data_IF_915248005765
#
_entry.id   IF_915248005765
#
_cell.length_a   1.000
_cell.length_b   1.000
_cell.length_c   1.000
_cell.angle_alpha   90.00
_cell.angle_beta   90.00
_cell.angle_gamma   90.00
#
_symmetry.space_group_name_H-M   'P 1'
#
loop_
_entity.id
_entity.type
_entity.pdbx_description
1 polymer ?
#
# COMPACT_ATOMS: atom_id res chain seq x y z
N UNK A 1 -10.61 -2.21 13.92
CA UNK A 1 -9.76 -2.60 14.94
C UNK A 1 -8.99 -4.09 14.11
N UNK A 2 -9.91 -5.06 13.88
CA UNK A 2 -9.33 -6.62 13.97
C UNK A 2 -9.03 -6.26 12.81
N UNK A 3 -9.17 -5.99 11.69
CA UNK A 3 -8.25 -5.45 10.77
C UNK A 3 -6.70 -5.55 10.76
N UNK A 4 -6.50 -4.10 11.84
CA UNK A 4 -4.76 -4.38 12.17
C UNK A 4 -4.43 -4.47 12.80
N UNK A 5 -5.02 -5.12 14.23
CA UNK A 5 -4.87 -5.34 15.83
C UNK A 5 -5.10 -6.92 16.08
N UNK A 6 -4.44 -7.40 16.93
CA UNK A 6 -4.76 -8.67 17.24
C UNK A 6 -5.68 -8.00 18.74
N UNK A 7 -6.77 -8.76 18.46
CA UNK A 7 -7.77 -8.98 19.48
C UNK A 7 -7.30 -8.86 20.80
N UNK A 8 -6.54 -9.51 21.25
CA UNK A 8 -6.04 -9.65 22.47
C UNK A 8 -5.13 -8.69 23.23
N UNK A 9 -3.98 -8.86 21.86
CA UNK A 9 -2.42 -8.16 22.52
C UNK A 9 -2.58 -6.68 22.09
N UNK A 10 -3.60 -6.22 21.49
CA UNK A 10 -3.23 -4.89 20.46
C UNK A 10 -2.36 -4.85 19.68
N UNK A 11 -0.99 -5.97 19.54
CA UNK A 11 -0.25 -5.61 18.15
C UNK A 11 -0.58 -5.97 17.07
N UNK A 12 0.09 -5.04 15.85
CA UNK A 12 0.17 -4.60 14.76
C UNK A 12 -0.41 -6.36 14.01
N UNK A 13 -1.53 -6.52 13.20
CA UNK A 13 -0.96 -7.64 12.52
C UNK A 13 -2.43 -7.52 11.71
N UNK A 14 -1.63 -8.00 10.50
CA UNK A 14 -2.90 -7.87 9.28
C UNK A 14 -3.87 -9.41 9.43
N UNK A 15 -4.99 -8.80 9.47
CA UNK A 15 -5.86 -9.95 9.25
C UNK A 15 -6.11 -10.98 8.10
N UNK A 16 -5.81 -10.62 7.12
CA UNK A 16 -6.09 -11.40 5.66
C UNK A 16 -5.05 -12.68 5.50
N UNK A 17 -5.54 -13.26 4.94
CA UNK A 17 -4.48 -15.10 4.59
C UNK A 17 -3.43 -14.62 3.73
N UNK A 18 -4.01 -13.72 2.58
CA UNK A 18 -3.75 -13.35 1.47
C UNK A 18 -2.37 -12.92 1.23
N UNK A 19 -1.98 -12.09 1.87
CA UNK A 19 -0.63 -11.11 2.36
C UNK A 19 0.46 -12.18 3.34
N UNK A 20 0.07 -12.98 3.63
CA UNK A 20 0.75 -13.62 4.66
C UNK A 20 1.62 -15.29 3.29
N UNK A 21 0.20 -15.67 2.55
CA UNK A 21 0.28 -16.19 1.64
C UNK A 21 1.99 -15.73 0.44
N UNK A 22 1.14 -14.17 -0.21
CA UNK A 22 1.74 -13.92 -0.94
C UNK A 22 3.46 -13.52 -0.70
N UNK A 23 3.77 -13.14 0.87
CA UNK A 23 4.96 -12.82 1.04
C UNK A 23 5.91 -14.55 1.38
N UNK A 24 4.96 -15.02 1.85
CA UNK A 24 6.09 -16.65 1.81
C UNK A 24 5.92 -17.45 0.75
N UNK A 25 5.57 -17.33 -0.99
CA UNK A 25 5.85 -17.38 -1.86
C UNK A 25 7.20 -16.58 -2.51
N UNK A 26 7.33 -15.36 -2.00
CA UNK A 26 8.32 -15.05 -2.12
C UNK A 26 9.93 -15.37 -1.13
N UNK A 27 9.18 -15.90 -0.39
CA UNK A 27 10.47 -16.43 1.00
C UNK A 27 10.50 -15.49 2.20
N UNK A 28 9.89 -14.70 2.43
CA UNK A 28 9.32 -13.62 3.26
C UNK A 28 8.38 -13.86 4.65
N UNK A 29 8.46 -13.97 5.62
CA UNK A 29 7.20 -14.17 6.69
C UNK A 29 6.93 -12.98 7.64
N UNK A 30 5.79 -12.55 7.14
CA UNK A 30 4.56 -11.19 7.60
C UNK A 30 5.40 -11.31 9.14
N UNK A 31 4.95 -11.98 10.19
CA UNK A 31 5.42 -12.27 11.23
C UNK A 31 6.87 -12.27 11.80
N UNK A 32 7.89 -11.77 10.99
CA UNK A 32 9.16 -11.12 11.53
C UNK A 32 9.31 -10.24 10.81
N UNK A 33 7.97 -9.51 10.73
CA UNK A 33 8.61 -7.89 10.10
C UNK A 33 8.47 -6.97 11.28
N UNK A 34 9.20 -5.79 11.26
CA UNK A 34 9.82 -5.39 12.23
C UNK A 34 8.53 -4.58 12.71
N UNK A 35 8.25 -3.89 13.76
CA UNK A 35 7.22 -2.62 14.12
C UNK A 35 6.63 -1.83 12.95
N UNK A 36 8.14 -1.18 12.42
CA UNK A 36 7.67 -0.24 11.60
C UNK A 36 7.19 -0.36 10.20
N UNK A 37 8.11 -1.73 9.58
CA UNK A 37 7.33 -2.33 8.48
C UNK A 37 6.00 -2.68 8.68
N UNK A 38 5.90 -3.06 10.01
CA UNK A 38 4.34 -3.80 10.23
C UNK A 38 3.16 -2.69 10.23
N UNK A 39 3.64 -1.31 10.39
CA UNK A 39 2.53 -0.04 10.07
C UNK A 39 2.73 0.52 8.76
N UNK A 40 3.37 -0.59 7.85
CA UNK A 40 3.05 -0.58 6.33
C UNK A 40 2.21 -1.80 5.86
N UNK A 41 2.39 -2.65 6.37
CA UNK A 41 1.68 -4.51 6.09
C UNK A 41 0.31 -4.36 6.42
N UNK A 42 -0.20 -3.66 7.66
CA UNK A 42 -1.68 -3.83 7.96
C UNK A 42 -2.32 -3.05 6.81
N UNK A 43 -1.92 -1.74 6.20
CA UNK A 43 -2.39 -1.36 4.99
C UNK A 43 -2.43 -2.13 3.94
N UNK A 44 -0.81 -2.73 3.88
CA UNK A 44 -0.59 -3.04 2.20
C UNK A 44 -1.95 -4.69 1.83
N UNK A 45 -2.32 -5.45 3.18
CA UNK A 45 -3.67 -6.48 2.98
C UNK A 45 -4.39 -6.08 2.43
N UNK A 46 -4.83 -4.44 2.00
CA UNK A 46 -5.89 -4.16 1.18
C UNK A 46 -5.46 -3.44 -0.16
N UNK A 47 -4.02 -2.58 0.25
CA UNK A 47 -3.98 -1.76 -0.35
C UNK A 47 -2.39 -2.11 -1.59
N UNK A 48 -2.50 -3.63 -2.08
CA UNK A 48 -2.04 -4.25 -3.18
C UNK A 48 -2.18 -4.69 -3.93
N UNK A 49 -1.90 -4.91 -5.51
CA UNK A 49 -2.66 -5.72 -6.72
C UNK A 49 -3.03 -6.59 -6.10
N UNK A 50 -4.33 -7.31 -6.92
CA UNK A 50 -4.82 -8.94 -6.31
C UNK A 50 -5.83 -9.10 -7.71
N UNK A 51 -5.65 -10.56 -7.90
CA UNK A 51 -7.33 -10.99 -8.28
C UNK A 51 -7.58 -12.06 -7.98
N UNK A 52 -8.75 -12.05 -8.63
CA UNK A 52 -9.57 -13.57 -8.20
C UNK A 52 -9.35 -14.88 -9.04
N UNK A 53 -8.88 -16.43 -8.29
CA UNK A 53 -8.46 -16.81 -9.11
C UNK A 53 -9.94 -18.00 -9.41
N UNK A 54 -10.71 -17.90 -10.54
CA UNK A 54 -11.96 -18.50 -10.65
C UNK A 54 -11.78 -19.32 -10.77
N UNK A 55 -10.75 -20.41 -11.50
CA UNK A 55 -10.37 -21.70 -10.76
C UNK A 55 -10.87 -22.47 -9.70
N UNK A 56 -10.03 -21.66 -8.41
CA UNK A 56 -9.91 -21.78 -7.54
C UNK A 56 -11.37 -21.36 -6.13
N UNK A 57 -12.55 -21.08 -6.90
CA UNK A 57 -13.44 -20.67 -6.41
C UNK A 57 -13.56 -19.02 -6.07
N UNK A 58 -12.99 -18.36 -7.11
CA UNK A 58 -12.71 -16.48 -6.84
C UNK A 58 -11.72 -16.40 -5.97
N UNK A 59 -10.62 -17.39 -5.48
CA UNK A 59 -9.85 -16.92 -3.93
C UNK A 59 -8.82 -15.73 -4.79
N UNK A 60 -8.69 -15.47 -3.72
CA UNK A 60 -8.05 -13.79 -3.53
C UNK A 60 -6.44 -14.13 -3.33
N UNK A 61 -6.18 -14.03 -4.61
CA UNK A 61 -4.50 -13.99 -4.63
C UNK A 61 -3.64 -12.36 -5.43
N UNK A 62 -2.63 -12.50 -4.80
CA UNK A 62 -1.70 -11.35 -4.69
C UNK A 62 -0.77 -11.62 -5.78
N UNK A 63 -0.46 -10.78 -7.03
CA UNK A 63 0.36 -11.65 -7.86
C UNK A 63 1.79 -11.25 -8.00
N UNK A 64 2.41 -11.15 -6.97
CA UNK A 64 4.04 -10.98 -6.28
C UNK A 64 4.90 -11.94 -6.29
N UNK A 65 4.87 -12.91 -7.18
CA UNK A 65 5.92 -14.18 -7.10
C UNK A 65 7.14 -13.84 -7.87
N UNK A 66 6.94 -12.58 -8.56
CA UNK A 66 8.51 -12.06 -9.21
C UNK A 66 8.56 -11.41 -8.71
N UNK A 67 8.10 -10.22 -7.69
CA UNK A 67 8.43 -8.62 -7.23
C UNK A 67 7.27 -8.46 -6.82
N UNK A 68 7.74 -7.21 -5.77
CA UNK A 68 6.63 -5.98 -5.28
C UNK A 68 6.75 -5.10 -6.12
N UNK A 69 6.79 -4.80 -7.26
CA UNK A 69 6.70 -3.78 -8.50
C UNK A 69 5.52 -3.80 -9.42
N UNK A 70 5.16 -3.41 -9.87
CA UNK A 70 3.98 -3.09 -10.76
C UNK A 70 4.40 -3.83 -12.11
N UNK A 71 5.76 -3.60 -12.35
CA UNK A 71 6.24 -4.32 -13.67
C UNK A 71 6.06 -5.84 -13.47
N UNK A 72 6.76 -6.54 -12.19
CA UNK A 72 6.37 -7.49 -12.02
C UNK A 72 5.06 -8.58 -11.77
N UNK A 73 4.20 -7.56 -11.88
CA UNK A 73 2.93 -7.70 -11.37
C UNK A 73 2.48 -8.25 -13.17
N UNK A 74 2.85 -7.29 -13.82
CA UNK A 74 2.47 -7.45 -15.30
C UNK A 74 2.85 -8.57 -15.72
N UNK A 75 4.47 -8.98 -15.65
CA UNK A 75 5.10 -10.10 -15.73
C UNK A 75 4.48 -11.40 -15.32
N UNK A 76 4.00 -11.53 -14.25
CA UNK A 76 3.24 -12.51 -14.04
C UNK A 76 1.89 -12.82 -14.53
N UNK A 77 1.48 -11.85 -14.63
CA UNK A 77 -0.28 -11.80 -15.23
C UNK A 77 -0.02 -12.37 -16.66
N UNK A 78 1.57 -11.98 -17.67
CA UNK A 78 1.50 -12.19 -18.70
C UNK A 78 1.70 -13.75 -18.97
N UNK A 79 2.42 -14.23 -18.11
CA UNK A 79 3.02 -15.64 -17.88
C UNK A 79 1.83 -16.86 -17.17
N UNK A 80 0.75 -16.28 -16.59
CA UNK A 80 -0.36 -17.43 -16.68
C UNK A 80 -1.45 -16.79 -17.63
N UNK A 81 -1.49 -15.68 -18.19
CA UNK A 81 -2.48 -15.50 -19.15
C UNK A 81 -3.48 -14.97 -18.60
N UNK A 82 -3.39 -14.74 -17.78
CA UNK A 82 -4.87 -13.47 -17.27
C UNK A 82 -5.08 -12.35 -17.87
N UNK A 83 -6.38 -12.27 -18.13
CA UNK A 83 -6.80 -10.44 -17.83
C UNK A 83 -8.13 -10.87 -17.56
N UNK A 84 -8.61 -9.36 -17.21
CA UNK A 84 -10.10 -9.15 -17.12
C UNK A 84 -11.52 -9.78 -17.82
N UNK A 85 -10.90 -8.92 -19.34
CA UNK A 85 -12.32 -8.76 -19.91
C UNK A 85 -11.57 -8.50 -21.68
N UNK A 86 -12.45 -9.31 -22.36
CA UNK A 86 -11.94 -8.73 -24.13
C UNK A 86 -12.86 -7.26 -24.24
N UNK A 87 -11.67 -6.41 -24.93
CA UNK A 87 -12.67 -5.12 -25.54
C UNK A 87 -13.31 -5.80 -26.52
N UNK A 88 -14.62 -4.99 -26.84
CA UNK A 88 -15.57 -6.13 -27.83
C UNK A 88 -15.53 -5.53 -29.10
N UNK A 89 -14.60 -4.02 -28.93
CA UNK A 89 -14.23 -4.11 -30.69
C UNK A 89 -13.30 -4.19 -30.65
N UNK A 90 -12.06 -3.76 -30.04
CA UNK A 90 -10.78 -4.12 -30.71
C UNK A 90 -10.36 -5.36 -30.23
N UNK A 91 -11.11 -6.04 -29.79
CA UNK A 91 -10.94 -7.65 -29.56
C UNK A 91 -9.47 -7.80 -28.40
N UNK A 92 -9.40 -7.00 -27.81
CA UNK A 92 -7.48 -6.87 -26.88
C UNK A 92 -8.42 -7.24 -25.52
N UNK A 93 -7.26 -7.84 -25.36
CA UNK A 93 -7.43 -8.66 -23.63
C UNK A 93 -6.73 -7.62 -23.03
N UNK A 94 -7.78 -6.96 -22.07
CA UNK A 94 -7.69 -6.06 -20.68
C UNK A 94 -7.37 -6.47 -19.42
N UNK A 95 -6.03 -5.97 -19.27
CA UNK A 95 -5.84 -6.11 -17.54
C UNK A 95 -6.14 -4.87 -17.12
N UNK A 96 -6.65 -5.03 -16.09
CA UNK A 96 -7.36 -3.89 -15.02
C UNK A 96 -6.17 -3.50 -13.93
N UNK A 97 -5.60 -2.81 -13.60
CA UNK A 97 -4.76 -2.58 -12.77
C UNK A 97 -5.82 -2.15 -10.95
N UNK A 98 -6.07 -3.08 -10.07
CA UNK A 98 -6.87 -3.36 -8.91
C UNK A 98 -6.28 -1.83 -7.88
N UNK A 99 -5.49 -2.17 -7.48
CA UNK A 99 -5.38 -1.57 -6.31
C UNK A 99 -3.61 -1.41 -5.97
N UNK A 100 -2.21 -1.30 -6.54
CA UNK A 100 -1.03 -1.31 -6.49
C UNK A 100 -0.69 -0.34 -5.71
N UNK A 101 -1.39 0.29 -4.71
CA UNK A 101 -0.61 0.99 -3.86
C UNK A 101 0.69 0.40 -2.67
N UNK A 102 0.86 -0.44 -2.74
CA UNK A 102 2.03 -0.92 -1.69
C UNK A 102 3.09 -0.72 -2.63
N UNK A 103 2.54 -1.21 -4.08
CA UNK A 103 4.15 -1.60 -5.05
C UNK A 103 4.45 -0.48 -5.61
N UNK A 104 3.70 0.46 -5.49
CA UNK A 104 3.97 2.11 -6.00
C UNK A 104 4.74 2.71 -4.56
N UNK A 105 4.32 2.78 -4.05
CA UNK A 105 4.94 3.49 -2.32
C UNK A 105 6.10 2.59 -2.25
N UNK A 106 6.27 1.46 -2.21
CA UNK A 106 7.97 0.97 -2.19
C UNK A 106 8.75 1.11 -3.61
N UNK A 107 8.62 1.83 -4.63
CA UNK A 107 9.74 2.18 -5.67
C UNK A 107 9.70 3.79 -5.54
N UNK A 108 8.58 4.51 -4.56
CA UNK A 108 8.98 5.51 -4.37
C UNK A 108 10.08 5.87 -2.90
N UNK A 109 10.56 6.98 -2.99
CA UNK A 109 11.84 7.86 -2.12
C UNK A 109 11.26 7.34 0.04
N UNK A 110 9.92 7.39 -0.47
CA UNK A 110 9.66 7.45 1.36
C UNK A 110 9.63 5.46 1.68
N UNK A 111 8.93 4.55 0.61
CA UNK A 111 9.24 3.44 1.05
C UNK A 111 10.94 3.40 0.88
N UNK A 112 11.97 3.90 0.08
CA UNK A 112 13.11 3.09 0.21
C UNK A 112 13.52 3.37 1.53
N UNK A 113 13.56 4.51 1.59
CA UNK A 113 13.71 5.04 3.47
C UNK A 113 12.93 4.78 4.38
N UNK A 114 12.02 3.27 3.97
CA UNK A 114 11.40 3.34 5.63
C UNK A 114 9.90 3.73 6.12
N UNK A 115 10.12 4.99 5.40
CA UNK A 115 8.69 5.62 5.90
C UNK A 115 7.38 5.11 6.12
N UNK A 116 6.73 4.56 7.21
CA UNK A 116 6.00 3.56 6.54
C UNK A 116 4.42 4.54 6.17
N UNK A 117 3.29 3.94 5.58
CA UNK A 117 1.86 4.08 5.46
C UNK A 117 1.57 5.38 6.21
N UNK A 118 1.71 4.65 8.23
CA UNK A 118 1.01 5.04 9.03
C UNK A 118 1.32 6.52 9.17
N UNK A 119 2.78 6.21 9.45
CA UNK A 119 3.63 7.47 9.41
C UNK A 119 3.12 8.90 8.47
N UNK A 120 2.34 8.81 7.45
CA UNK A 120 1.86 9.80 6.59
C UNK A 120 0.21 9.84 6.77
N UNK A 121 -0.12 8.99 6.85
CA UNK A 121 -1.99 8.87 7.13
C UNK A 121 -2.58 8.79 8.27
N UNK A 122 -1.35 8.35 9.17
CA UNK A 122 -1.66 8.46 11.08
C UNK A 122 -0.52 8.67 11.32
N UNK A 123 -0.30 10.16 11.44
CA UNK A 123 0.91 10.92 12.28
C UNK A 123 0.25 10.46 13.67
N UNK A 124 1.25 10.54 14.69
CA UNK A 124 1.35 10.73 15.87
C UNK A 124 0.63 11.98 16.19
N UNK A 125 0.18 11.84 17.59
CA UNK A 125 -0.55 12.68 18.33
C UNK A 125 -0.12 12.54 20.39
N UNK A 126 -0.35 13.78 20.59
CA UNK A 126 -0.19 13.60 21.80
C UNK A 126 -1.23 14.19 22.57
N UNK A 127 -1.83 13.61 23.61
CA UNK A 127 -3.17 14.19 24.45
C UNK A 127 -3.09 13.46 25.98
N UNK A 128 -2.80 14.67 26.78
CA UNK A 128 -2.48 14.35 28.69
C UNK A 128 -1.19 13.59 28.59
N UNK A 129 -0.28 14.03 27.88
CA UNK A 129 1.17 13.18 27.89
C UNK A 129 1.10 11.92 27.39
N UNK A 130 -0.01 11.41 26.57
CA UNK A 130 0.37 10.15 26.19
C UNK A 130 0.98 10.14 24.51
N UNK A 131 1.49 9.71 24.09
CA UNK A 131 1.60 9.73 22.21
C UNK A 131 1.02 8.44 21.96
N UNK A 132 0.36 8.41 21.31
CA UNK A 132 -0.63 7.88 20.12
C UNK A 132 -0.22 8.07 18.62
N UNK A 133 -0.87 6.82 17.69
CA UNK A 133 -0.99 7.06 16.03
C UNK A 133 -2.66 8.02 16.02
N UNK A 134 -2.71 8.92 14.95
CA UNK A 134 -3.80 9.13 15.10
C UNK A 134 -4.94 8.43 14.40
N UNK A 135 -6.26 7.37 14.38
CA UNK A 135 -6.51 6.76 14.08
C UNK A 135 -7.90 7.12 13.02
N UNK A 136 -7.73 8.72 12.87
CA UNK A 136 -8.41 9.27 11.45
C UNK A 136 -7.87 9.35 10.35
N UNK A 137 -7.77 7.82 9.33
CA UNK A 137 -6.71 7.94 8.50
C UNK A 137 -6.97 9.01 7.45
N UNK A 138 -6.74 10.11 6.79
CA UNK A 138 -6.85 10.81 6.06
C UNK A 138 -5.51 11.27 4.85
N UNK A 139 -5.49 12.31 3.96
CA UNK A 139 -4.95 12.55 2.97
C UNK A 139 -3.65 13.44 4.06
N UNK A 140 -2.25 12.67 3.65
CA UNK A 140 -1.38 13.96 5.18
C UNK A 140 -1.27 15.38 4.49
N UNK A 141 -2.10 15.67 3.33
CA UNK A 141 -2.22 17.38 3.32
C UNK A 141 -2.85 17.70 3.78
N UNK A 142 -3.74 16.78 4.81
CA UNK A 142 -5.12 17.84 5.72
C UNK A 142 -4.26 17.98 7.03
N UNK A 143 -2.49 17.34 7.05
CA UNK A 143 -2.23 17.78 8.66
C UNK A 143 -0.24 17.69 7.86
N UNK A 144 0.02 18.48 7.43
CA UNK A 144 0.96 18.68 7.29
C UNK A 144 2.15 18.92 7.91
N UNK A 145 1.87 19.18 8.82
CA UNK A 145 2.57 20.07 10.14
C UNK A 145 2.60 18.66 10.93
N UNK A 146 1.85 17.42 10.89
CA UNK A 146 2.14 16.54 11.69
C UNK A 146 2.78 15.29 11.01
N UNK A 147 2.26 15.20 9.81
CA UNK A 147 2.95 14.31 8.17
C UNK A 147 4.30 14.90 8.18
N UNK A 148 4.50 15.70 7.07
CA UNK A 148 5.69 16.00 6.22
C UNK A 148 6.81 17.19 7.12
N UNK A 149 6.23 17.50 7.87
CA UNK A 149 7.23 18.88 8.43
C UNK A 149 7.90 17.93 9.84
N UNK A 150 7.72 16.81 10.13
CA UNK A 150 8.49 15.86 10.91
C UNK A 150 10.03 15.52 10.06
N UNK A 151 9.93 15.82 9.01
CA UNK A 151 11.02 15.45 8.05
C UNK A 151 11.70 16.85 7.46
N UNK A 152 10.91 17.08 6.95
CA UNK A 152 10.68 18.37 5.78
C UNK A 152 10.73 19.70 6.51
N UNK A 153 11.40 20.93 6.12
CA UNK A 153 11.67 22.02 6.50
C UNK A 153 11.11 23.08 5.89
N UNK A 154 10.40 22.69 4.74
CA UNK A 154 9.98 23.61 3.95
C UNK A 154 8.44 24.23 4.84
N UNK A 155 7.87 25.15 4.49
CA UNK A 155 6.62 26.01 4.86
C UNK A 155 5.76 24.77 4.45
N UNK A 156 4.23 24.58 5.00
CA UNK A 156 2.90 23.78 4.76
C UNK A 156 2.62 24.21 3.45
N UNK A 157 2.70 25.45 2.50
CA UNK A 157 1.90 26.14 1.70
C UNK A 157 2.80 25.57 0.55
N UNK A 158 4.21 25.78 0.38
CA UNK A 158 5.00 25.06 -0.66
C UNK A 158 4.89 24.20 -0.03
N UNK A 159 5.38 22.75 0.45
CA UNK A 159 4.47 21.22 0.68
C UNK A 159 3.82 20.97 0.00
N UNK A 160 2.52 21.53 0.18
CA UNK A 160 1.24 21.35 -0.64
C UNK A 160 1.04 21.84 -1.98
N UNK A 161 1.62 22.36 -2.43
CA UNK A 161 2.29 23.32 -3.85
C UNK A 161 3.08 22.35 -4.60
N UNK A 162 3.93 22.05 -4.34
CA UNK A 162 4.91 20.62 -4.68
C UNK A 162 4.41 19.47 -5.03
N UNK A 163 3.03 18.88 -4.08
CA UNK A 163 2.51 18.00 -4.64
C UNK A 163 1.15 18.37 -5.65
N UNK A 164 0.73 18.86 -5.37
CA UNK A 164 -0.50 19.52 -6.56
C UNK A 164 0.56 19.89 -7.60
N UNK A 165 1.63 20.00 -7.88
CA UNK A 165 2.55 20.13 -9.03
C UNK A 165 2.43 18.84 -9.78
N UNK A 166 3.14 17.84 -8.99
CA UNK A 166 3.05 16.49 -9.52
C UNK A 166 2.02 16.37 -9.68
N UNK A 167 0.16 16.10 -9.33
CA UNK A 167 -0.26 15.79 -9.59
C UNK A 167 -0.84 16.03 -11.07
N UNK A 168 -0.33 17.66 -10.67
CA UNK A 168 -0.97 18.19 -11.97
C UNK A 168 -0.30 18.05 -13.52
N UNK A 169 0.99 17.32 -13.41
CA UNK A 169 1.43 16.57 -14.21
C UNK A 169 1.50 15.44 -14.53
N UNK A 170 0.90 14.52 -13.76
CA UNK A 170 0.63 13.31 -14.02
C UNK A 170 -0.69 13.28 -14.51
N UNK A 171 -1.48 14.06 -14.38
CA UNK A 171 -3.00 14.20 -14.79
C UNK A 171 -2.90 14.88 -16.44
N UNK A 172 -1.89 15.89 -16.93
CA UNK A 172 -1.81 16.39 -18.02
C UNK A 172 -1.07 15.42 -19.28
N UNK A 173 -0.87 14.30 -19.01
CA UNK A 173 -0.13 13.10 -19.51
C UNK A 173 -1.42 12.24 -20.22
#
# INVERSE_FOLDING_TARGET
CSDCHDARTMELRPARPALYEAWARVGKDVRKASHQEMRSLVCAQCHTEYYFEKENGNYLHFPQEKGMTCEAAEEYYDSIGFYDYINPLSKAKILKAQHPGYELYLQGIHGQRGVSCADCHMPYISEGGVKYTDHHITSPLANISRTCQTCHRQDAETLRQNVYERQQKIYDF
#
